data_IF_895487248528
#
_entry.id   IF_895487248528
#
_cell.length_a   1.000
_cell.length_b   1.000
_cell.length_c   1.000
_cell.angle_alpha   90.00
_cell.angle_beta   90.00
_cell.angle_gamma   90.00
#
_symmetry.space_group_name_H-M   'P 1'
#
loop_
_entity.id
_entity.type
_entity.pdbx_description
1 polymer ?
#
# COMPACT_ATOMS: atom_id res chain seq x y z
N UNK A 1 -34.24 -38.55 12.57
CA UNK A 1 -33.28 -38.51 13.42
C UNK A 1 -32.10 -38.33 12.55
N UNK A 2 -31.96 -38.52 11.51
CA UNK A 2 -31.27 -37.48 10.41
C UNK A 2 -30.84 -36.32 10.54
N UNK A 3 -31.89 -35.84 10.76
CA UNK A 3 -32.44 -34.34 10.68
C UNK A 3 -31.43 -33.25 11.91
N UNK A 4 -32.00 -34.28 12.89
CA UNK A 4 -30.74 -33.65 14.37
C UNK A 4 -29.52 -33.58 14.16
N UNK A 5 -28.99 -35.12 13.42
CA UNK A 5 -27.45 -35.02 13.64
C UNK A 5 -26.94 -34.03 12.53
N UNK A 6 -27.61 -33.81 11.62
CA UNK A 6 -27.35 -32.88 10.26
C UNK A 6 -27.37 -31.19 11.25
N UNK A 7 -28.58 -31.08 12.02
CA UNK A 7 -28.48 -29.72 12.98
C UNK A 7 -27.36 -29.59 13.95
N UNK A 8 -27.21 -30.54 14.00
CA UNK A 8 -26.28 -30.47 15.72
C UNK A 8 -24.46 -30.79 14.73
N UNK A 9 -24.39 -30.97 13.78
CA UNK A 9 -23.13 -31.04 13.22
C UNK A 9 -22.90 -29.51 12.44
N UNK A 10 -24.26 -28.78 11.87
CA UNK A 10 -24.20 -27.56 11.87
C UNK A 10 -24.01 -26.36 12.71
N UNK A 11 -24.49 -26.66 13.53
CA UNK A 11 -24.40 -25.92 15.10
C UNK A 11 -22.98 -26.30 15.41
N UNK A 12 -22.24 -27.17 15.60
CA UNK A 12 -21.57 -27.12 16.07
C UNK A 12 -20.13 -26.37 15.21
N UNK A 13 -20.03 -26.63 13.86
CA UNK A 13 -19.30 -26.19 12.90
C UNK A 13 -19.65 -24.62 12.49
N UNK A 14 -20.45 -24.50 13.01
CA UNK A 14 -20.77 -22.53 13.11
C UNK A 14 -20.21 -21.99 14.23
N UNK A 15 -20.28 -22.89 15.38
CA UNK A 15 -19.80 -22.34 16.65
C UNK A 15 -18.36 -22.16 16.23
N UNK A 16 -17.58 -23.10 15.92
CA UNK A 16 -16.45 -23.55 15.60
C UNK A 16 -15.74 -22.19 14.89
N UNK A 17 -16.56 -21.79 13.13
CA UNK A 17 -16.99 -20.86 12.44
C UNK A 17 -16.56 -19.48 13.58
N UNK A 18 -17.41 -19.24 14.47
CA UNK A 18 -17.58 -17.89 15.13
C UNK A 18 -16.01 -17.93 16.20
N UNK A 19 -16.09 -19.03 17.05
CA UNK A 19 -14.87 -18.83 17.72
C UNK A 19 -13.77 -19.20 16.87
N UNK A 20 -13.24 -19.46 15.88
CA UNK A 20 -11.97 -18.94 14.91
C UNK A 20 -12.37 -17.65 14.64
N UNK A 21 -13.35 -16.96 14.13
CA UNK A 21 -13.56 -15.21 13.56
C UNK A 21 -13.13 -14.25 14.71
N UNK A 22 -13.74 -14.54 16.05
CA UNK A 22 -13.40 -14.06 17.37
C UNK A 22 -11.79 -14.22 17.38
N UNK A 23 -10.90 -15.25 17.45
CA UNK A 23 -9.65 -15.46 17.37
C UNK A 23 -8.95 -14.94 16.34
N UNK A 24 -9.68 -14.92 15.03
CA UNK A 24 -8.60 -14.02 14.24
C UNK A 24 -8.67 -12.71 14.75
N UNK A 25 -9.78 -11.72 15.07
CA UNK A 25 -9.49 -10.93 15.54
C UNK A 25 -9.09 -10.09 16.49
N UNK A 26 -9.43 -11.14 17.75
CA UNK A 26 -8.58 -11.06 19.61
C UNK A 26 -7.46 -11.53 19.50
N UNK A 27 -7.04 -12.43 18.91
CA UNK A 27 -5.91 -13.29 19.33
C UNK A 27 -4.71 -11.78 19.07
N UNK A 28 -3.22 -11.75 20.12
CA UNK A 28 -2.20 -11.20 19.88
C UNK A 28 -1.41 -11.22 19.08
N UNK A 29 -0.88 -12.11 18.26
CA UNK A 29 -0.12 -12.17 17.48
C UNK A 29 -0.23 -12.88 16.09
N UNK A 30 0.08 -12.99 14.59
CA UNK A 30 0.01 -13.93 13.59
C UNK A 30 0.44 -15.22 13.86
N UNK A 31 0.92 -15.78 14.70
CA UNK A 31 0.60 -17.33 15.31
C UNK A 31 -0.54 -17.49 15.83
N UNK A 32 -1.10 -17.46 16.76
CA UNK A 32 -1.71 -17.86 17.45
C UNK A 32 -3.26 -17.11 16.33
N UNK A 33 -3.77 -16.35 15.67
CA UNK A 33 -4.55 -15.71 15.22
C UNK A 33 -4.82 -17.53 13.96
N UNK A 34 -3.65 -17.68 13.21
CA UNK A 34 -3.39 -18.60 12.47
C UNK A 34 -3.96 -19.76 12.99
N UNK A 35 -3.59 -20.04 14.04
CA UNK A 35 -4.05 -21.09 15.31
C UNK A 35 -6.00 -21.30 15.33
N UNK A 36 -5.96 -20.10 15.36
CA UNK A 36 -7.86 -19.46 15.45
C UNK A 36 -8.10 -19.60 13.99
N UNK A 37 -7.59 -19.41 12.77
CA UNK A 37 -8.18 -19.39 11.39
C UNK A 37 -8.35 -21.11 11.17
N UNK A 38 -7.05 -21.76 11.55
CA UNK A 38 -7.38 -22.87 11.03
C UNK A 38 -8.89 -23.85 11.18
N UNK A 39 -9.04 -23.82 12.76
CA UNK A 39 -10.19 -24.27 12.83
C UNK A 39 -11.48 -23.87 12.19
N UNK A 40 -11.66 -22.98 11.58
CA UNK A 40 -12.60 -22.34 10.39
C UNK A 40 -12.80 -23.31 9.15
N UNK A 41 -11.69 -23.78 8.73
CA UNK A 41 -11.76 -24.60 7.85
C UNK A 41 -12.07 -25.75 7.92
N UNK A 42 -11.15 -26.76 9.00
CA UNK A 42 -11.43 -28.18 8.83
C UNK A 42 -12.75 -28.58 9.70
N UNK A 43 -12.62 -28.06 11.10
CA UNK A 43 -13.73 -28.03 11.68
C UNK A 43 -15.13 -27.42 11.13
N UNK A 44 -14.84 -26.37 11.40
CA UNK A 44 -16.15 -25.16 11.46
C UNK A 44 -16.93 -25.59 9.43
N UNK A 45 -15.88 -25.22 8.72
CA UNK A 45 -16.37 -25.65 6.85
C UNK A 45 -16.45 -26.78 6.92
N UNK A 46 -15.93 -27.62 7.39
CA UNK A 46 -16.14 -29.57 7.60
C UNK A 46 -17.30 -29.58 8.07
N UNK A 47 -17.47 -29.16 9.33
CA UNK A 47 -19.00 -29.85 10.02
C UNK A 47 -19.99 -29.42 9.35
N UNK A 48 -20.42 -28.23 8.71
CA UNK A 48 -21.33 -27.85 8.06
C UNK A 48 -21.67 -28.42 6.58
N UNK A 49 -20.88 -28.45 6.22
CA UNK A 49 -20.68 -29.28 4.75
C UNK A 49 -21.28 -30.88 4.77
N UNK A 50 -20.70 -31.13 6.20
CA UNK A 50 -20.83 -32.58 6.16
C UNK A 50 -22.28 -32.61 6.63
N UNK A 51 -23.11 -32.06 7.51
CA UNK A 51 -24.05 -31.59 8.16
C UNK A 51 -25.01 -31.39 6.89
N UNK A 52 -24.61 -30.65 6.26
CA UNK A 52 -25.44 -30.27 5.02
C UNK A 52 -25.98 -31.50 4.06
N UNK A 53 -25.07 -32.30 3.82
CA UNK A 53 -24.73 -33.10 2.84
C UNK A 53 -25.99 -34.11 3.34
N UNK A 54 -25.88 -34.44 4.56
CA UNK A 54 -26.16 -35.51 5.60
C UNK A 54 -28.12 -35.74 5.29
N UNK A 55 -29.20 -34.40 4.97
CA UNK A 55 -30.32 -34.93 4.32
C UNK A 55 -30.50 -35.03 3.38
N UNK A 56 -29.59 -34.95 2.36
CA UNK A 56 -30.11 -35.32 1.20
C UNK A 56 -30.22 -36.43 0.56
N UNK A 57 -29.53 -37.29 1.12
CA UNK A 57 -29.74 -38.55 1.16
C UNK A 57 -29.04 -39.39 -0.37
N UNK A 58 -28.29 -38.95 -0.44
CA UNK A 58 -27.62 -38.83 -1.73
C UNK A 58 -26.21 -39.45 -2.00
N UNK A 59 -25.77 -40.49 -2.66
CA UNK A 59 -24.78 -40.79 -3.15
C UNK A 59 -23.54 -39.92 -3.48
N UNK A 60 -23.95 -39.09 -4.40
CA UNK A 60 -23.61 -37.31 -4.57
C UNK A 60 -23.18 -36.62 -3.94
N UNK A 61 -23.97 -36.40 -3.38
CA UNK A 61 -23.98 -35.31 -2.07
C UNK A 61 -23.15 -35.49 -1.10
N UNK A 62 -23.16 -36.49 -0.26
CA UNK A 62 -21.88 -37.13 0.67
C UNK A 62 -20.51 -37.26 0.02
N UNK A 63 -20.46 -38.10 -1.53
CA UNK A 63 -19.44 -37.83 -2.18
C UNK A 63 -18.41 -36.48 -2.77
N UNK A 64 -19.63 -35.33 -2.04
CA UNK A 64 -18.75 -34.22 -2.63
C UNK A 64 -18.79 -34.10 -1.63
N UNK A 65 -19.63 -34.09 -0.47
CA UNK A 65 -18.81 -33.50 1.11
C UNK A 65 -17.70 -33.63 1.55
N UNK A 66 -17.28 -35.51 1.06
CA UNK A 66 -16.41 -36.08 1.67
C UNK A 66 -14.96 -35.31 0.75
N UNK A 67 -14.92 -35.29 -0.58
CA UNK A 67 -13.92 -34.68 -1.18
C UNK A 67 -13.77 -33.45 -0.52
N UNK A 68 -14.88 -32.06 -0.58
CA UNK A 68 -14.81 -30.93 -0.18
C UNK A 68 -14.25 -30.99 1.32
N UNK A 69 -13.83 -32.17 2.26
CA UNK A 69 -13.81 -32.22 3.84
C UNK A 69 -12.16 -32.60 3.62
N UNK A 70 -11.60 -33.65 2.79
CA UNK A 70 -10.45 -33.84 2.42
C UNK A 70 -9.40 -32.80 1.52
N UNK A 71 -10.22 -32.03 0.65
CA UNK A 71 -9.52 -30.88 -0.08
C UNK A 71 -9.29 -30.14 1.29
N UNK A 72 -9.96 -29.45 2.07
CA UNK A 72 -10.45 -28.56 3.42
C UNK A 72 -9.09 -29.21 3.97
N UNK A 73 -9.28 -30.66 4.43
CA UNK A 73 -7.52 -31.27 5.33
C UNK A 73 -6.74 -31.13 4.52
N UNK A 74 -6.06 -31.05 3.29
CA UNK A 74 -5.17 -30.85 2.64
C UNK A 74 -4.90 -29.45 2.99
N UNK A 75 -5.66 -28.75 2.14
CA UNK A 75 -5.16 -27.40 1.95
C UNK A 75 -4.91 -26.82 3.02
N UNK A 76 -5.77 -26.36 3.87
CA UNK A 76 -5.34 -25.66 5.26
C UNK A 76 -4.39 -26.21 5.97
N UNK A 77 -3.60 -27.33 6.22
CA UNK A 77 -2.22 -27.62 7.01
C UNK A 77 -1.13 -26.82 5.86
N UNK A 78 -1.32 -26.90 4.83
CA UNK A 78 -0.29 -26.00 3.57
C UNK A 78 -0.16 -24.72 3.74
N UNK A 79 -1.30 -24.23 3.58
CA UNK A 79 -1.51 -22.91 3.53
C UNK A 79 -1.05 -22.62 4.92
N UNK A 80 -0.77 -22.77 5.96
CA UNK A 80 -0.99 -22.68 7.28
C UNK A 80 0.70 -22.50 7.54
N UNK A 81 1.24 -23.58 7.27
CA UNK A 81 2.45 -24.25 7.17
C UNK A 81 3.35 -23.06 6.39
N UNK A 82 2.84 -22.49 4.91
CA UNK A 82 3.38 -21.58 4.54
C UNK A 82 3.51 -20.55 5.10
N UNK A 83 1.92 -19.76 5.29
CA UNK A 83 2.20 -18.19 6.41
C UNK A 83 3.07 -18.42 7.26
N UNK A 84 3.15 -19.45 8.09
CA UNK A 84 3.80 -19.31 9.17
C UNK A 84 5.04 -19.55 8.93
N UNK A 85 5.47 -19.97 8.26
CA UNK A 85 6.88 -19.88 7.37
C UNK A 85 7.32 -18.53 7.38
N UNK A 86 6.56 -18.02 6.38
CA UNK A 86 6.50 -16.56 5.75
C UNK A 86 6.99 -15.67 6.94
N UNK A 87 5.70 -15.94 8.04
CA UNK A 87 5.36 -14.90 9.21
C UNK A 87 6.69 -14.94 10.10
N UNK A 88 7.22 -15.90 10.36
CA UNK A 88 8.68 -16.24 11.33
C UNK A 88 9.70 -15.79 10.33
N UNK A 89 9.99 -16.58 9.42
CA UNK A 89 11.45 -15.54 8.18
C UNK A 89 11.21 -14.21 7.84
N UNK A 90 9.80 -13.29 8.00
CA UNK A 90 9.71 -12.16 7.99
C UNK A 90 9.73 -11.81 9.17
N UNK A 91 10.14 -12.15 10.49
CA UNK A 91 10.02 -11.63 12.00
C UNK A 91 8.79 -11.13 12.62
N UNK A 92 8.02 -11.62 12.65
CA UNK A 92 6.51 -11.50 12.66
C UNK A 92 6.98 -11.65 14.44
N UNK A 93 6.20 -10.36 15.38
CA UNK A 93 6.76 -10.84 16.82
C UNK A 93 5.82 -11.28 17.33
N UNK A 94 6.17 -12.10 17.83
CA UNK A 94 5.54 -13.27 19.05
C UNK A 94 4.61 -11.99 20.24
N UNK A 95 3.34 -12.90 20.63
CA UNK A 95 2.85 -12.51 21.93
C UNK A 95 3.75 -12.38 23.13
N UNK A 96 4.08 -11.43 23.93
CA UNK A 96 4.79 -11.17 24.87
C UNK A 96 5.05 -12.71 26.11
N UNK A 97 4.02 -13.15 25.73
CA UNK A 97 3.29 -14.21 27.04
C UNK A 97 3.96 -15.29 25.96
N UNK A 98 4.65 -15.88 25.00
CA UNK A 98 5.38 -16.92 24.47
C UNK A 98 6.84 -17.32 25.05
N UNK A 99 6.61 -18.49 25.75
CA UNK A 99 7.56 -18.87 26.49
C UNK A 99 9.23 -19.76 25.85
N UNK A 100 8.55 -19.86 24.59
CA UNK A 100 9.97 -20.55 24.64
C UNK A 100 9.68 -20.26 22.21
N UNK A 101 10.79 -20.46 21.71
CA UNK A 101 10.89 -20.20 20.57
C UNK A 101 11.07 -21.52 19.95
N UNK A 102 10.21 -22.41 19.44
CA UNK A 102 10.83 -23.72 19.20
C UNK A 102 11.09 -24.22 17.50
N UNK A 103 11.22 -22.69 17.01
CA UNK A 103 12.18 -23.06 15.52
C UNK A 103 13.72 -21.92 15.17
N UNK A 104 14.09 -22.23 16.33
CA UNK A 104 14.82 -21.41 16.82
C UNK A 104 16.36 -22.09 16.37
N UNK A 105 16.93 -21.70 15.41
CA UNK A 105 18.29 -22.77 15.07
C UNK A 105 18.02 -23.60 13.87
N UNK A 106 16.28 -23.60 13.99
CA UNK A 106 15.75 -24.57 12.68
C UNK A 106 15.29 -23.69 11.40
N UNK A 107 14.92 -22.48 11.78
CA UNK A 107 14.70 -21.58 10.43
C UNK A 107 15.08 -20.44 11.00
N UNK A 108 15.63 -19.94 9.70
CA UNK A 108 16.26 -18.21 9.63
C UNK A 108 14.90 -17.77 10.27
N UNK A 109 15.36 -16.82 11.45
CA UNK A 109 14.64 -15.59 11.83
C UNK A 109 14.96 -14.20 11.37
N UNK A 110 14.03 -13.51 10.50
CA UNK A 110 14.04 -11.95 10.04
C UNK A 110 14.18 -11.47 11.29
N UNK A 111 14.99 -10.08 10.97
CA UNK A 111 14.52 -9.15 12.58
C UNK A 111 13.84 -8.86 13.10
N UNK A 112 13.10 -8.84 13.87
CA UNK A 112 11.56 -8.16 13.98
C UNK A 112 11.75 -6.75 13.51
N UNK A 113 10.36 -6.28 12.79
CA UNK A 113 10.61 -4.79 12.11
C UNK A 113 11.31 -3.45 13.02
N UNK A 114 12.03 -2.96 12.89
CA UNK A 114 12.25 -2.01 14.01
C UNK A 114 11.14 -1.55 15.07
N UNK A 115 11.80 -1.66 17.02
CA UNK A 115 10.79 -0.99 17.27
C UNK A 115 10.52 0.46 16.61
N UNK A 116 9.10 0.82 16.84
CA UNK A 116 9.27 2.19 15.40
C UNK A 116 9.53 3.90 15.91
N UNK A 117 10.83 3.66 17.24
CA UNK A 117 11.01 4.54 17.99
C UNK A 117 12.61 4.76 17.67
N UNK A 118 13.25 4.24 16.13
CA UNK A 118 14.65 5.22 15.68
C UNK A 118 14.16 6.67 15.74
N UNK A 119 15.58 7.67 15.48
CA UNK A 119 15.63 8.65 15.71
C UNK A 119 15.03 9.25 14.39
N UNK A 120 14.14 9.99 14.71
CA UNK A 120 13.26 10.95 13.62
C UNK A 120 13.69 11.87 13.01
N UNK A 121 15.15 11.38 11.95
CA UNK A 121 15.62 12.80 11.06
C UNK A 121 14.39 12.68 9.63
N UNK A 122 14.61 13.89 10.09
CA UNK A 122 13.73 14.77 8.38
C UNK A 122 14.24 13.87 7.28
N UNK A 123 13.68 13.34 6.39
CA UNK A 123 13.71 13.32 5.21
C UNK A 123 15.01 14.43 4.28
N UNK A 124 16.40 13.90 4.04
CA UNK A 124 16.80 14.81 3.12
C UNK A 124 16.43 14.80 1.92
N UNK A 125 15.56 15.30 1.69
CA UNK A 125 15.25 15.42 -0.14
C UNK A 125 16.67 16.00 -0.73
N UNK A 126 17.41 15.70 -1.39
CA UNK A 126 18.47 16.72 -1.95
C UNK A 126 18.03 16.69 -3.74
N UNK A 127 17.03 16.06 -4.10
CA UNK A 127 16.97 16.00 -5.83
C UNK A 127 15.44 15.73 -6.08
N UNK A 128 14.18 16.50 -6.46
CA UNK A 128 13.04 16.10 -7.34
C UNK A 128 13.22 15.14 -8.83
N UNK A 129 12.67 14.24 -8.74
CA UNK A 129 12.80 12.87 -10.07
C UNK A 129 11.09 13.20 -10.27
N UNK A 130 10.82 13.57 -11.74
CA UNK A 130 9.39 13.83 -12.10
C UNK A 130 9.50 13.04 -13.10
N UNK A 131 8.13 12.31 -12.91
CA UNK A 131 7.89 12.00 -14.56
C UNK A 131 6.74 12.06 -15.22
N UNK A 132 6.99 13.00 -16.12
CA UNK A 132 5.85 13.84 -17.23
C UNK A 132 5.17 13.25 -17.92
N UNK A 133 3.85 13.80 -17.99
CA UNK A 133 2.76 12.88 -18.35
C UNK A 133 2.59 13.65 -19.98
N UNK A 134 1.90 12.98 -20.93
CA UNK A 134 1.74 13.43 -21.95
C UNK A 134 0.48 13.92 -22.52
N UNK A 135 -0.64 13.64 -21.93
CA UNK A 135 -2.26 13.53 -21.94
C UNK A 135 -2.83 14.17 -20.45
N UNK A 136 -2.28 14.02 -19.57
CA UNK A 136 -2.66 15.18 -18.23
C UNK A 136 -2.27 16.50 -18.07
N UNK A 137 -2.63 17.33 -17.51
CA UNK A 137 -2.25 18.70 -17.86
C UNK A 137 -1.26 18.33 -16.23
N UNK A 138 -0.08 19.18 -16.58
CA UNK A 138 1.14 19.26 -16.12
C UNK A 138 1.25 19.47 -14.63
N UNK A 139 0.60 19.09 -13.95
CA UNK A 139 0.17 19.09 -12.30
C UNK A 139 2.10 18.37 -11.90
N UNK A 140 1.68 17.36 -12.25
CA UNK A 140 3.49 16.64 -11.79
C UNK A 140 4.39 17.32 -11.97
N UNK A 141 4.71 17.93 -12.91
CA UNK A 141 5.63 18.77 -13.36
C UNK A 141 5.59 20.10 -12.68
N UNK A 142 4.02 20.77 -12.90
CA UNK A 142 4.60 22.15 -12.02
C UNK A 142 4.46 21.62 -10.81
N UNK A 143 4.02 20.84 -9.77
CA UNK A 143 4.56 20.25 -8.47
C UNK A 143 5.85 20.38 -8.21
N UNK A 144 6.41 19.66 -9.17
CA UNK A 144 7.70 19.06 -8.87
C UNK A 144 8.88 20.26 -9.22
N UNK A 145 8.60 21.31 -9.91
CA UNK A 145 9.01 22.51 -10.13
C UNK A 145 8.49 23.82 -9.05
N UNK A 146 7.50 23.65 -8.15
CA UNK A 146 7.13 24.32 -7.52
C UNK A 146 7.83 23.92 -5.75
N UNK A 147 7.80 22.60 -5.65
CA UNK A 147 8.47 21.99 -4.52
C UNK A 147 10.10 21.99 -5.01
N UNK A 148 10.79 22.20 -6.37
CA UNK A 148 11.85 22.31 -6.29
C UNK A 148 12.30 23.35 -5.87
N UNK A 149 11.50 24.51 -6.22
CA UNK A 149 12.23 25.69 -6.08
C UNK A 149 11.66 25.78 -4.19
N UNK A 150 11.07 25.33 -3.77
CA UNK A 150 10.59 25.61 -2.55
C UNK A 150 11.65 24.87 -1.58
N UNK A 151 12.32 23.95 -1.95
CA UNK A 151 13.14 23.46 -1.40
C UNK A 151 14.62 23.58 -1.63
N UNK A 152 14.90 24.56 -2.66
CA UNK A 152 16.10 24.71 -3.30
C UNK A 152 16.86 22.98 -3.77
N UNK A 153 16.03 22.62 -4.74
CA UNK A 153 16.78 21.06 -5.33
C UNK A 153 16.44 21.12 -6.52
N UNK A 154 17.50 20.63 -7.26
CA UNK A 154 17.44 20.39 -8.58
C UNK A 154 16.34 19.01 -8.72
N UNK A 155 15.68 19.59 -9.77
CA UNK A 155 14.52 19.14 -10.46
C UNK A 155 15.23 18.16 -11.83
N UNK A 156 14.81 16.90 -11.83
CA UNK A 156 15.23 15.70 -12.57
C UNK A 156 13.72 15.14 -13.64
N UNK A 157 13.88 15.24 -14.95
CA UNK A 157 12.71 15.05 -15.73
C UNK A 157 12.93 13.95 -16.18
N UNK A 158 12.60 12.60 -16.13
CA UNK A 158 12.35 11.08 -16.50
C UNK A 158 11.64 10.84 -17.71
N UNK A 159 11.54 10.85 -19.12
CA UNK A 159 10.75 10.45 -19.81
C UNK A 159 11.11 8.83 -20.31
N UNK A 160 10.06 7.86 -20.02
CA UNK A 160 10.06 6.37 -20.45
C UNK A 160 9.37 6.34 -21.36
N UNK A 161 10.28 5.28 -22.19
CA UNK A 161 9.58 4.82 -23.42
C UNK A 161 9.92 2.94 -22.79
N UNK A 162 8.17 2.31 -22.67
CA UNK A 162 8.81 0.48 -22.32
C UNK A 162 9.07 0.31 -24.11
N UNK A 163 9.93 -0.19 -24.26
CA UNK A 163 10.15 -1.09 -25.70
C UNK A 163 9.29 -2.36 -25.83
N UNK A 164 8.52 -2.56 -24.64
CA UNK A 164 7.26 -3.65 -25.06
C UNK A 164 6.30 -3.79 -26.41
N UNK A 165 5.69 -2.27 -26.36
CA UNK A 165 4.87 -1.45 -26.70
C UNK A 165 5.49 -1.76 -28.22
N UNK A 166 6.41 -1.63 -28.98
CA UNK A 166 7.16 -2.05 -29.74
C UNK A 166 7.06 -3.78 -30.54
N UNK A 167 6.72 -4.35 -29.28
CA UNK A 167 7.00 -5.94 -30.58
C UNK A 167 5.90 -6.06 -31.16
N UNK A 168 4.28 -5.19 -31.18
CA UNK A 168 3.55 -5.64 -31.81
C UNK A 168 3.04 -4.56 -32.66
N UNK A 169 3.70 -3.36 -32.35
CA UNK A 169 3.51 -2.11 -33.50
C UNK A 169 4.65 -1.36 -33.82
N UNK A 170 5.87 -2.07 -34.77
CA UNK A 170 7.44 -1.51 -34.31
C UNK A 170 7.02 0.05 -35.45
N UNK A 171 6.74 0.81 -35.87
CA UNK A 171 5.95 1.68 -36.31
C UNK A 171 5.89 3.26 -35.72
N UNK A 172 5.24 2.18 -34.19
CA UNK A 172 5.07 3.37 -33.14
C UNK A 172 6.10 3.87 -32.75
N UNK A 173 7.36 3.76 -32.89
CA UNK A 173 8.64 4.23 -32.28
C UNK A 173 8.74 5.70 -32.21
N UNK A 174 9.26 6.07 -33.40
CA UNK A 174 8.87 7.22 -34.25
C UNK A 174 8.49 8.16 -33.02
N UNK A 175 6.87 8.37 -33.09
CA UNK A 175 6.04 8.68 -32.24
C UNK A 175 5.86 8.74 -31.44
N UNK A 176 6.55 7.89 -30.39
CA UNK A 176 6.96 7.67 -28.95
C UNK A 176 7.86 8.43 -28.71
N UNK A 177 8.82 8.37 -29.24
CA UNK A 177 10.06 9.68 -29.22
C UNK A 177 9.90 10.47 -29.36
N UNK A 178 8.79 11.31 -30.24
CA UNK A 178 8.62 12.60 -30.08
C UNK A 178 7.12 13.21 -29.21
N UNK A 179 6.70 12.37 -29.04
CA UNK A 179 5.73 12.53 -27.77
C UNK A 179 6.62 12.58 -26.49
N UNK A 180 7.83 11.63 -26.50
CA UNK A 180 8.64 12.04 -24.97
C UNK A 180 9.39 13.30 -24.79
N UNK A 181 10.06 13.59 -26.15
CA UNK A 181 10.73 14.68 -26.51
C UNK A 181 9.89 15.96 -25.90
N UNK A 182 8.20 16.16 -26.82
CA UNK A 182 7.64 17.26 -26.42
C UNK A 182 7.40 17.66 -24.88
N UNK A 183 6.84 15.97 -24.04
CA UNK A 183 6.35 16.26 -22.69
C UNK A 183 7.47 16.88 -22.27
N UNK A 184 8.73 16.62 -21.86
CA UNK A 184 10.18 17.10 -21.82
C UNK A 184 10.28 18.70 -22.08
N UNK A 185 9.95 18.74 -22.93
CA UNK A 185 10.07 20.07 -23.43
C UNK A 185 9.31 21.27 -22.90
N UNK A 186 7.79 20.43 -22.38
CA UNK A 186 7.09 21.54 -21.32
C UNK A 186 7.24 21.36 -20.44
N UNK A 187 7.70 20.62 -19.76
CA UNK A 187 8.34 20.57 -18.66
C UNK A 187 9.18 21.85 -18.25
N UNK A 188 10.02 21.48 -18.92
CA UNK A 188 11.10 22.56 -18.79
C UNK A 188 10.62 23.99 -19.15
N UNK A 189 9.41 24.59 -19.88
CA UNK A 189 9.27 25.63 -20.17
C UNK A 189 8.03 26.43 -18.85
N UNK A 190 8.24 24.80 -18.17
CA UNK A 190 7.52 25.32 -16.93
C UNK A 190 8.45 26.07 -15.58
N UNK A 191 9.46 25.70 -15.77
CA UNK A 191 10.51 26.71 -15.13
C UNK A 191 11.81 24.86 -14.65
N UNK A 192 11.84 23.87 -14.83
CA UNK A 192 12.30 22.83 -14.96
C UNK A 192 13.50 23.12 -15.88
N UNK A 193 14.51 24.72 -15.89
CA UNK A 193 15.07 25.02 -16.53
C UNK A 193 16.34 24.80 -16.15
N UNK A 194 17.53 24.04 -16.69
CA UNK A 194 18.52 23.19 -16.10
C UNK A 194 18.25 21.79 -15.92
N UNK A 195 17.06 21.57 -15.31
CA UNK A 195 17.21 20.42 -14.98
C UNK A 195 17.45 19.06 -16.26
N UNK A 196 18.65 18.22 -15.58
CA UNK A 196 19.21 17.06 -16.48
C UNK A 196 18.08 16.70 -17.04
N UNK A 197 17.71 16.21 -18.39
CA UNK A 197 16.52 15.13 -19.15
C UNK A 197 17.21 13.90 -19.51
N UNK A 198 16.55 12.67 -18.97
CA UNK A 198 16.43 11.47 -19.09
C UNK A 198 15.68 11.01 -20.00
N UNK A 199 16.17 10.56 -21.15
CA UNK A 199 15.22 9.67 -21.59
C UNK A 199 15.45 8.66 -22.08
N UNK A 200 14.56 7.37 -21.17
CA UNK A 200 15.01 6.01 -21.13
C UNK A 200 14.02 4.90 -21.75
N UNK A 201 14.81 4.11 -22.45
CA UNK A 201 14.32 2.99 -23.17
C UNK A 201 13.84 1.93 -22.29
N UNK A 202 13.48 1.62 -21.47
CA UNK A 202 12.97 0.28 -20.70
C UNK A 202 11.50 0.13 -20.07
N UNK A 203 10.94 -0.45 -18.92
CA UNK A 203 10.08 -1.04 -18.80
C UNK A 203 10.17 -0.14 -17.32
N UNK A 204 8.87 0.48 -16.99
CA UNK A 204 8.90 2.11 -15.98
C UNK A 204 9.80 1.69 -14.50
N UNK A 205 10.36 0.50 -14.05
CA UNK A 205 10.05 -0.37 -12.81
C UNK A 205 12.44 0.07 -12.99
N UNK A 206 12.80 -0.65 -14.08
CA UNK A 206 14.05 -0.79 -14.70
C UNK A 206 14.65 1.07 -14.55
N UNK A 207 13.61 1.79 -15.24
CA UNK A 207 13.69 3.06 -15.85
C UNK A 207 14.42 3.90 -14.84
N UNK A 208 13.07 4.02 -13.50
CA UNK A 208 13.53 4.02 -12.33
C UNK A 208 14.92 3.86 -11.21
N UNK A 209 15.02 2.48 -11.75
CA UNK A 209 15.58 2.42 -10.67
C UNK A 209 17.48 2.37 -11.17
N UNK A 210 17.22 3.10 -12.73
CA UNK A 210 18.49 3.39 -13.02
C UNK A 210 18.57 5.20 -12.42
N UNK A 211 17.20 5.59 -12.47
CA UNK A 211 17.68 6.56 -12.27
C UNK A 211 17.36 7.54 -10.92
N UNK A 212 16.84 7.11 -10.02
CA UNK A 212 16.44 7.26 -8.74
C UNK A 212 17.33 6.70 -7.43
N UNK A 213 18.37 7.75 -6.86
CA UNK A 213 19.01 7.73 -6.24
C UNK A 213 18.35 7.98 -4.09
N UNK A 214 19.18 7.30 -3.39
CA UNK A 214 19.26 7.72 -2.01
C UNK A 214 19.05 9.45 -1.68
N UNK A 215 17.93 9.93 -0.83
CA UNK A 215 17.74 11.60 -1.08
C UNK A 215 16.94 11.93 -2.27
N UNK A 216 16.70 10.56 -3.07
CA UNK A 216 15.48 11.81 -3.53
C UNK A 216 14.13 11.80 -3.44
N UNK A 217 13.28 12.94 -3.91
CA UNK A 217 11.95 13.04 -3.75
C UNK A 217 11.09 12.44 -5.20
N UNK A 218 10.71 11.32 -5.42
CA UNK A 218 9.80 10.67 -6.93
C UNK A 218 8.60 11.31 -6.67
N UNK A 219 7.78 12.50 -7.86
CA UNK A 219 6.82 13.05 -8.42
C UNK A 219 6.30 12.55 -9.12
N UNK A 220 5.50 11.58 -9.12
CA UNK A 220 4.17 11.01 -10.61
C UNK A 220 2.79 11.29 -10.13
N UNK A 221 2.40 11.43 -11.74
CA UNK A 221 1.04 12.10 -11.70
C UNK A 221 0.11 11.19 -10.91
N UNK A 222 -0.70 11.49 -10.46
CA UNK A 222 -1.86 11.10 -9.40
C UNK A 222 -3.14 10.31 -10.63
N UNK A 223 -3.08 11.12 -11.79
CA UNK A 223 -3.66 10.45 -12.88
C UNK A 223 -3.36 10.20 -14.25
N UNK A 224 -3.81 8.95 -15.51
CA UNK A 224 -2.93 8.64 -16.34
C UNK A 224 -1.67 8.42 -16.31
N UNK A 225 -0.73 8.03 -17.72
CA UNK A 225 0.02 7.16 -17.58
C UNK A 225 1.64 8.24 -18.61
N UNK A 226 2.83 8.04 -17.27
CA UNK A 226 3.55 8.63 -18.10
C UNK A 226 4.69 8.30 -19.13
N UNK A 227 4.27 6.71 -19.45
CA UNK A 227 5.05 6.66 -20.78
C UNK A 227 4.71 6.74 -22.14
N UNK A 228 5.55 7.16 -22.70
CA UNK A 228 4.86 7.84 -23.91
C UNK A 228 5.28 6.93 -25.22
N UNK A 229 5.13 4.90 -24.69
CA UNK A 229 4.85 4.21 -26.01
C UNK A 229 3.59 3.81 -26.60
N UNK A 230 2.31 4.61 -25.59
CA UNK A 230 1.44 3.85 -25.71
C UNK A 230 0.21 4.98 -26.76
N UNK A 231 -0.31 4.47 -27.41
CA UNK A 231 -1.52 5.24 -28.54
C UNK A 231 -2.98 4.66 -27.83
N UNK A 232 -3.00 3.82 -26.55
CA UNK A 232 -4.20 3.21 -25.61
C UNK A 232 -3.60 3.05 -24.39
N UNK A 233 -3.84 3.00 -23.36
CA UNK A 233 -3.83 2.95 -22.62
C UNK A 233 -3.59 0.97 -21.79
N UNK A 234 -2.94 0.27 -21.52
CA UNK A 234 -3.11 -1.19 -21.91
C UNK A 234 -4.24 -1.31 -21.60
N UNK A 235 -5.37 -2.20 -22.37
CA UNK A 235 -6.48 -3.31 -21.94
C UNK A 235 -6.32 -4.13 -20.95
N UNK A 236 -4.86 -4.60 -20.58
CA UNK A 236 -4.67 -6.06 -19.77
C UNK A 236 -3.99 -5.37 -18.39
N UNK A 237 -3.79 -4.25 -17.81
CA UNK A 237 -3.65 -3.33 -16.70
C UNK A 237 -4.75 -3.13 -16.26
N UNK A 238 -5.73 -4.02 -15.60
CA UNK A 238 -6.68 -4.14 -15.02
C UNK A 238 -6.11 -2.78 -13.64
N UNK A 239 -7.05 -1.47 -13.63
CA UNK A 239 -7.26 -0.34 -13.26
C UNK A 239 -6.54 0.78 -13.75
N UNK A 240 -7.46 1.91 -13.97
CA UNK A 240 -7.15 2.95 -13.74
C UNK A 240 -6.67 3.50 -12.70
N UNK A 241 -5.26 3.80 -12.91
CA UNK A 241 -4.65 4.03 -11.37
C UNK A 241 -4.07 2.92 -10.32
N UNK A 242 -4.30 1.97 -10.91
CA UNK A 242 -3.65 0.65 -9.69
C UNK A 242 -2.36 0.29 -10.54
N UNK A 243 -1.85 1.32 -11.44
CA UNK A 243 -0.41 0.25 -11.74
C UNK A 243 0.52 1.32 -11.66
N UNK A 244 0.43 2.33 -10.65
CA UNK A 244 1.72 3.12 -10.41
C UNK A 244 1.87 2.91 -8.80
N UNK A 245 1.19 2.45 -8.24
CA UNK A 245 0.73 2.22 -7.14
C UNK A 245 1.97 1.24 -6.50
N UNK A 246 2.08 0.33 -7.22
CA UNK A 246 3.05 -1.30 -7.18
C UNK A 246 4.41 -0.43 -7.40
N UNK A 247 4.14 0.96 -8.76
CA UNK A 247 5.43 1.64 -9.40
C UNK A 247 6.40 2.32 -7.80
N UNK A 248 5.25 2.83 -6.98
CA UNK A 248 5.70 3.01 -6.15
C UNK A 248 6.48 2.54 -4.75
N UNK A 249 5.70 1.36 -4.87
CA UNK A 249 5.96 0.86 -3.56
C UNK A 249 7.29 -0.33 -3.78
N UNK A 250 7.64 -0.13 -5.16
CA UNK A 250 8.91 -0.54 -5.07
C UNK A 250 10.46 0.43 -5.40
N UNK A 251 9.95 1.45 -5.07
CA UNK A 251 11.10 2.66 -4.38
C UNK A 251 11.03 2.52 -2.70
N UNK A 252 12.37 2.57 -2.61
CA UNK A 252 12.46 3.40 -1.29
C UNK A 252 12.51 4.58 -1.03
N UNK A 253 12.54 5.84 -1.78
CA UNK A 253 12.06 6.98 -1.65
C UNK A 253 11.25 7.00 -1.83
N UNK A 254 10.69 8.42 -0.73
CA UNK A 254 8.94 8.78 -1.12
C UNK A 254 8.44 9.52 -2.28
N UNK A 255 7.67 8.80 -2.53
CA UNK A 255 6.76 9.14 -3.50
C UNK A 255 5.49 10.25 -3.58
N UNK A 256 5.21 11.11 -4.26
CA UNK A 256 4.55 12.28 -4.25
C UNK A 256 3.67 11.89 -5.56
N UNK A 257 2.36 11.60 -5.61
CA UNK A 257 1.24 11.91 -6.39
C UNK A 257 0.65 12.99 -6.68
N UNK A 258 1.06 13.74 -7.63
CA UNK A 258 0.26 15.25 -7.82
C UNK A 258 -0.91 15.08 -8.68
N UNK A 259 -1.76 15.82 -7.52
CA UNK A 259 -3.33 15.40 -7.23
C UNK A 259 -3.88 16.96 -8.70
N UNK A 260 -4.69 17.16 -8.13
CA UNK A 260 -5.22 18.69 -8.56
C UNK A 260 -4.69 19.76 -7.98
N UNK A 261 -4.26 20.43 -8.33
CA UNK A 261 -3.94 21.89 -7.82
C UNK A 261 -4.50 23.10 -6.88
N UNK A 262 -4.65 22.36 -5.14
CA UNK A 262 -5.14 23.64 -4.22
C UNK A 262 -4.20 23.61 -3.57
N UNK A 263 -4.69 25.42 -3.18
CA UNK A 263 -4.06 25.56 -1.95
C UNK A 263 -4.01 24.99 -0.65
N UNK A 264 -2.74 24.71 0.18
CA UNK A 264 -2.78 23.32 1.15
C UNK A 264 -3.27 24.16 2.20
N UNK A 265 -4.39 23.75 2.78
CA UNK A 265 -4.79 24.45 3.66
C UNK A 265 -5.13 23.15 4.70
N UNK A 266 -4.87 21.95 4.71
CA UNK A 266 -4.92 20.83 5.16
C UNK A 266 -4.43 19.29 5.07
N UNK A 267 -3.65 19.23 5.98
CA UNK A 267 -3.07 17.66 5.36
C UNK A 267 -3.30 16.56 6.41
N UNK A 268 -3.93 15.65 6.03
CA UNK A 268 -3.97 14.40 6.48
C UNK A 268 -3.13 13.36 6.53
N UNK A 269 -2.90 13.07 8.12
CA UNK A 269 -1.50 12.08 7.87
C UNK A 269 -2.12 10.91 8.44
N UNK A 270 -2.27 9.76 7.87
CA UNK A 270 -2.48 8.41 7.99
C UNK A 270 -1.38 7.58 8.78
N UNK A 271 -1.39 8.01 10.52
CA UNK A 271 -0.08 7.53 11.01
C UNK A 271 -0.50 5.96 11.05
N UNK A 272 0.48 5.05 10.73
CA UNK A 272 0.09 3.55 11.17
C UNK A 272 0.94 3.18 12.15
N UNK A 273 1.83 4.04 12.72
CA UNK A 273 2.64 3.92 13.73
C UNK A 273 4.31 3.78 13.07
N UNK A 274 4.46 3.96 11.93
CA UNK A 274 6.26 3.44 11.27
C UNK A 274 7.14 4.76 11.78
N UNK A 275 8.21 4.04 11.79
CA UNK A 275 9.04 5.75 11.96
C UNK A 275 9.05 6.20 10.73
N UNK A 276 8.58 6.14 9.51
CA UNK A 276 8.34 7.00 8.17
C UNK A 276 7.29 7.74 7.82
N UNK A 277 6.04 7.62 8.72
CA UNK A 277 5.74 8.35 9.08
C UNK A 277 5.70 9.94 9.99
N UNK A 278 6.49 9.78 10.92
CA UNK A 278 7.17 10.30 11.37
C UNK A 278 8.12 11.37 11.10
N UNK A 279 9.14 10.78 10.00
CA UNK A 279 10.13 11.14 8.72
C UNK A 279 9.61 12.16 8.70
N UNK A 280 8.36 11.89 7.68
CA UNK A 280 7.74 12.59 7.01
C UNK A 280 7.14 13.57 7.19
N UNK A 281 6.74 13.34 8.21
CA UNK A 281 5.94 14.80 8.88
C UNK A 281 6.85 15.89 9.75
N UNK A 282 8.19 15.21 10.21
CA UNK A 282 9.09 16.14 10.55
C UNK A 282 9.36 16.59 9.11
N UNK A 283 9.69 16.45 7.91
CA UNK A 283 10.00 16.99 6.70
C UNK A 283 8.90 18.14 6.03
N UNK A 284 7.56 17.75 6.40
CA UNK A 284 6.76 18.62 5.69
C UNK A 284 6.38 19.80 6.67
N UNK A 285 6.73 19.33 8.44
CA UNK A 285 6.86 20.61 9.14
C UNK A 285 8.06 21.87 8.86
N UNK A 286 8.87 21.50 8.18
CA UNK A 286 10.13 22.41 7.46
C UNK A 286 9.96 23.04 6.33
N UNK A 287 8.79 22.77 5.88
CA UNK A 287 8.21 23.24 4.14
C UNK A 287 7.72 24.08 4.54
N UNK A 288 8.21 25.62 4.25
CA UNK A 288 7.29 26.32 4.48
C UNK A 288 5.94 26.94 3.82
N UNK A 289 5.41 26.30 2.59
CA UNK A 289 3.68 25.75 2.53
C UNK A 289 2.89 24.84 3.21
N UNK A 290 3.28 24.16 3.90
CA UNK A 290 3.11 22.95 4.83
C UNK A 290 3.09 23.32 6.19
N UNK A 291 3.69 24.17 6.44
CA UNK A 291 3.85 24.85 8.24
C UNK A 291 2.69 25.74 8.53
N UNK A 292 1.60 26.20 7.65
CA UNK A 292 0.14 26.83 7.91
C UNK A 292 -0.79 25.74 7.55
N UNK A 293 -0.63 24.79 7.15
CA UNK A 293 -1.89 23.91 7.29
C UNK A 293 -1.88 23.05 8.12
N UNK A 294 -3.53 23.33 8.51
CA UNK A 294 -4.12 22.36 9.71
C UNK A 294 -3.79 20.84 9.55
N UNK A 295 -2.93 20.50 10.38
CA UNK A 295 -2.48 18.94 10.56
C UNK A 295 -3.68 18.20 11.07
N UNK A 296 -3.90 17.08 10.41
CA UNK A 296 -4.86 16.11 10.97
C UNK A 296 -4.35 14.66 10.96
N UNK A 297 -4.11 14.08 12.20
CA UNK A 297 -3.09 12.59 12.12
C UNK A 297 -4.42 11.95 12.79
N UNK A 298 -4.40 10.68 11.94
CA UNK A 298 -5.34 9.82 11.61
C UNK A 298 -5.26 8.46 11.98
N UNK A 299 -5.61 7.82 13.14
CA UNK A 299 -4.60 6.80 14.03
C UNK A 299 -5.39 5.45 13.21
N UNK A 300 -4.63 4.53 12.85
CA UNK A 300 -4.94 2.98 12.52
C UNK A 300 -5.63 2.50 13.81
N UNK A 301 -6.33 1.45 13.42
CA UNK A 301 -6.94 0.85 14.97
C UNK A 301 -6.52 0.15 15.91
N UNK A 302 -4.86 -0.50 15.38
CA UNK A 302 -4.33 -1.29 16.36
C UNK A 302 -3.09 -0.36 16.56
N UNK A 303 -2.74 0.72 17.00
CA UNK A 303 -1.95 1.63 17.45
C UNK A 303 -2.23 1.92 19.31
N UNK A 304 -1.40 1.38 20.19
CA UNK A 304 -1.41 1.54 21.69
C UNK A 304 0.03 1.50 22.30
N UNK A 305 -0.08 2.27 23.11
CA UNK A 305 -0.30 3.35 23.67
C UNK A 305 -0.63 4.93 23.08
N UNK A 306 -1.55 5.02 22.32
CA UNK A 306 -1.93 6.76 21.07
C UNK A 306 -1.29 7.43 22.32
N UNK A 307 -1.43 7.88 23.53
CA UNK A 307 -0.05 8.84 24.46
C UNK A 307 1.04 9.31 24.06
N UNK A 308 1.59 7.87 24.11
CA UNK A 308 3.48 7.70 23.76
C UNK A 308 3.29 8.13 22.56
N UNK A 309 2.75 7.60 21.39
CA UNK A 309 2.86 8.08 19.91
C UNK A 309 2.83 9.91 19.61
N UNK A 310 1.34 10.28 20.18
CA UNK A 310 0.99 11.80 20.66
C UNK A 310 2.66 12.29 21.03
N UNK A 311 2.86 11.96 22.10
CA UNK A 311 4.23 12.75 22.50
C UNK A 311 5.38 12.32 21.46
N UNK A 312 5.71 11.32 20.96
CA UNK A 312 6.65 10.78 19.82
C UNK A 312 6.51 12.04 18.96
N UNK A 313 5.42 12.28 18.21
CA UNK A 313 4.76 13.06 16.83
C UNK A 313 4.96 14.32 17.12
N UNK A 314 4.67 14.58 18.78
CA UNK A 314 4.78 16.71 18.97
C UNK A 314 6.18 16.89 19.09
N UNK A 315 7.49 16.23 19.67
CA UNK A 315 8.77 16.37 19.82
C UNK A 315 9.02 16.11 18.41
N UNK A 316 8.79 15.62 17.64
CA UNK A 316 9.14 15.71 16.11
C UNK A 316 8.63 16.73 15.23
N UNK A 317 7.62 17.47 15.48
CA UNK A 317 6.92 18.52 14.86
C UNK A 317 7.32 19.82 15.15
N UNK A 318 8.25 20.06 16.50
CA UNK A 318 8.63 21.58 17.03
C UNK A 318 7.60 22.49 17.14
N UNK A 319 6.52 22.29 17.68
CA UNK A 319 5.26 23.25 17.71
C UNK A 319 4.65 23.28 16.80
N UNK A 320 4.55 22.65 15.81
CA UNK A 320 3.43 22.68 15.23
C UNK A 320 2.02 21.90 15.40
N UNK A 321 0.94 22.55 15.63
CA UNK A 321 -0.57 21.83 16.05
C UNK A 321 -0.86 21.02 15.51
N UNK A 322 -1.40 19.62 15.59
CA UNK A 322 -2.09 18.81 15.36
C UNK A 322 -3.32 17.95 15.78
N UNK A 323 -4.58 18.08 15.42
CA UNK A 323 -5.48 17.48 15.49
C UNK A 323 -5.31 15.94 15.44
N UNK A 324 -6.28 14.88 16.68
CA UNK A 324 -6.00 13.70 16.58
C UNK A 324 -6.75 13.07 15.77
N UNK A 325 -7.52 12.29 15.19
CA UNK A 325 -9.21 11.36 15.17
C UNK A 325 -8.50 9.84 14.82
N UNK A 326 -9.50 9.18 15.70
CA UNK A 326 -9.35 7.72 15.07
C UNK A 326 -9.89 7.34 13.77
N UNK A 327 -9.13 6.79 12.62
CA UNK A 327 -10.27 6.40 11.66
C UNK A 327 -10.56 4.54 11.98
N UNK A 328 -11.72 4.75 10.96
CA UNK A 328 -12.57 3.61 10.46
C UNK A 328 -11.46 3.22 9.92
N UNK A 329 -11.15 1.44 9.98
CA UNK A 329 -10.66 0.56 8.62
C UNK A 329 -9.74 1.25 8.10
N UNK A 330 -8.86 2.59 8.45
CA UNK A 330 -7.95 3.15 7.46
C UNK A 330 -8.17 4.38 6.74
N UNK A 331 -9.62 4.52 6.75
CA UNK A 331 -10.52 5.27 5.35
C UNK A 331 -10.11 7.21 5.75
N UNK A 332 -10.01 7.41 5.58
CA UNK A 332 -9.78 9.20 5.33
C UNK A 332 -11.31 9.71 4.71
N UNK A 333 -12.36 10.19 5.69
CA UNK A 333 -13.31 10.55 5.58
C UNK A 333 -13.40 12.66 5.43
N UNK A 334 -12.21 12.81 5.65
CA UNK A 334 -12.15 14.32 5.71
C UNK A 334 -10.48 14.63 4.85
N UNK A 335 -10.46 14.26 4.06
CA UNK A 335 -8.95 14.37 3.64
C UNK A 335 -7.56 15.29 3.54
N UNK A 336 -8.58 16.47 3.02
CA UNK A 336 -8.21 17.93 2.73
C UNK A 336 -7.31 17.46 1.34
N UNK A 337 -6.46 18.65 0.88
CA UNK A 337 -5.94 18.81 0.08
C UNK A 337 -4.67 17.77 -0.02
N UNK A 338 -4.25 17.42 0.71
CA UNK A 338 -2.74 16.43 1.26
C UNK A 338 -2.85 15.25 2.27
N UNK A 339 -2.22 13.58 1.15
CA UNK A 339 -2.42 13.06 2.41
C UNK A 339 -1.27 12.42 2.25
N UNK A 340 -0.73 11.68 3.59
CA UNK A 340 0.39 11.02 3.75
C UNK A 340 0.02 10.06 4.38
N UNK A 341 1.01 8.66 4.03
CA UNK A 341 0.92 7.34 4.37
C UNK A 341 1.87 6.68 3.58
N UNK A 342 2.51 5.39 4.99
CA UNK A 342 3.18 4.70 3.82
C UNK A 342 3.02 3.64 3.19
N UNK A 343 1.49 3.36 3.44
CA UNK A 343 1.21 2.57 1.90
C UNK A 343 -0.66 2.39 2.59
N UNK A 344 -1.69 2.47 1.35
CA UNK A 344 -2.47 2.27 1.90
C UNK A 344 -2.88 0.72 1.89
N UNK A 345 -3.11 0.18 3.10
CA UNK A 345 -3.36 -1.21 3.52
C UNK A 345 -4.01 -1.87 2.34
N UNK A 346 -3.06 -2.78 1.72
CA UNK A 346 -3.88 -3.65 0.75
C UNK A 346 -4.46 -4.90 1.04
N UNK A 347 -5.21 -4.67 2.39
CA UNK A 347 -5.78 -5.56 3.02
C UNK A 347 -6.95 -5.94 2.29
N UNK A 348 -7.78 -5.86 1.37
CA UNK A 348 -8.48 -6.59 0.48
C UNK A 348 -8.46 -6.05 -1.19
N UNK A 349 -7.04 -5.84 -2.06
CA UNK A 349 -6.80 -5.27 -2.81
C UNK A 349 -6.99 -5.68 -4.33
N UNK A 350 -7.30 -7.19 -4.51
CA UNK A 350 -7.42 -7.36 -5.34
C UNK A 350 -8.49 -7.91 -6.30
N UNK A 351 -9.71 -8.42 -5.60
CA UNK A 351 -10.97 -8.28 -5.68
C UNK A 351 -12.28 -7.48 -5.69
N UNK A 352 -12.10 -6.11 -6.10
CA UNK A 352 -13.27 -5.63 -6.47
C UNK A 352 -12.69 -4.36 -7.16
N UNK A 353 -11.89 -3.99 -7.74
CA UNK A 353 -11.13 -3.03 -9.42
C UNK A 353 -11.60 -1.31 -8.84
N UNK A 354 -12.00 -1.59 -7.67
CA UNK A 354 -12.14 0.24 -7.18
C UNK A 354 -10.98 1.13 -6.97
N UNK A 355 -10.23 2.13 -7.70
CA UNK A 355 -8.88 2.80 -7.57
C UNK A 355 -8.46 3.18 -6.04
N UNK A 356 -7.21 2.21 -6.02
CA UNK A 356 -6.69 2.91 -4.49
C UNK A 356 -7.12 4.18 -3.85
N UNK A 357 -6.83 5.21 -4.87
CA UNK A 357 -7.25 6.04 -4.42
C UNK A 357 -8.89 6.83 -3.25
N UNK A 358 -9.91 5.99 -4.41
CA UNK A 358 -11.21 6.13 -3.40
C UNK A 358 -11.70 4.88 -2.35
N UNK A 359 -10.09 4.50 -2.32
CA UNK A 359 -10.04 3.19 -0.64
C UNK A 359 -9.25 4.19 0.33
N UNK A 360 -9.10 5.08 -0.19
CA UNK A 360 -8.11 5.61 1.13
C UNK A 360 -8.84 6.98 1.63
N UNK A 361 -9.59 7.79 0.20
CA UNK A 361 -10.39 8.50 0.46
C UNK A 361 -11.41 9.40 -0.36
N UNK A 362 -12.84 8.25 -0.79
CA UNK A 362 -13.62 8.16 -1.80
C UNK A 362 -13.50 9.66 -2.46
N UNK A 363 -13.59 9.92 -3.98
CA UNK A 363 -13.80 11.34 -4.46
C UNK A 363 -12.47 12.29 -4.21
N UNK A 364 -11.46 11.87 -3.39
CA UNK A 364 -10.54 13.03 -3.18
C UNK A 364 -9.89 13.16 -4.22
N UNK A 365 -9.50 14.24 -4.55
CA UNK A 365 -8.44 14.70 -5.84
C UNK A 365 -6.79 15.58 -5.68
N UNK A 366 -7.15 15.60 -4.16
CA UNK A 366 -5.82 16.40 -3.83
C UNK A 366 -4.00 15.36 -4.34
N UNK A 367 -2.87 16.18 -3.31
CA UNK A 367 -1.59 15.10 -3.44
C UNK A 367 -1.54 13.86 -2.35
N UNK A 368 -1.10 12.75 -2.48
CA UNK A 368 -0.66 11.91 -2.01
C UNK A 368 0.61 11.67 -2.07
N UNK A 369 1.15 11.85 -0.80
CA UNK A 369 2.50 11.59 -0.41
C UNK A 369 3.27 9.94 0.40
N UNK A 370 3.39 9.28 -0.02
CA UNK A 370 4.08 7.96 0.34
C UNK A 370 5.86 7.80 0.51
N UNK A 371 5.46 7.31 1.84
CA UNK A 371 6.78 7.61 3.03
C UNK A 371 7.14 6.16 3.46
#
# INVERSE_FOLDING_TARGET
MIEVLAYLLKAIGTTFLLIAAVGVVRLPDAFTRMHAATKAGTLGAGLVVLGSALPLESAFSIGTAIVTLLFLLLTVPLASHSLGRAAYIGGAPFWQGTASDALDGTLPRGEPAEPKSAPVEPLAIERIVVMPTYESDCNASTQAVSLGRALDVPVVCLGVIDPRFFETAPEGRGLARERAQSTLSRAIALGAQGAPMELVEADPRTALARVVRDGDLVVLPSRGWFDHGAGREPEDISGRGEALLPLARSLAQPVLFAGEPAPVRRISILDDGSPAVARALATLATLEPFGKADLVVHWARDYQPESERRAELSAVCDGVAFSARRSGAGVIDDPGEVVVSTSPHSGRADWYGLDWRDRLAPGWRGHLLLV
#
